data_IF_448189816223
#
_entry.id   IF_448189816223
#
_cell.length_a   1.000
_cell.length_b   1.000
_cell.length_c   1.000
_cell.angle_alpha   90.00
_cell.angle_beta   90.00
_cell.angle_gamma   90.00
#
_symmetry.space_group_name_H-M   'P 1'
#
loop_
_entity.id
_entity.type
_entity.pdbx_description
1 polymer ?
#
# COMPACT_ATOMS: atom_id res chain seq x y z
N UNK A 1 -32.68 -7.37 4.30
CA UNK A 1 -32.22 -7.98 2.53
C UNK A 1 -31.24 -8.62 2.91
N UNK A 2 -30.68 -9.84 2.41
CA UNK A 2 -29.19 -10.44 2.67
C UNK A 2 -28.29 -8.72 1.62
N UNK A 3 -29.10 -8.82 0.81
CA UNK A 3 -28.36 -7.68 -0.64
C UNK A 3 -28.01 -6.26 0.24
N UNK A 4 -28.86 -6.05 1.54
CA UNK A 4 -28.48 -4.48 2.05
C UNK A 4 -27.24 -5.00 3.47
N UNK A 5 -28.03 -6.07 4.10
CA UNK A 5 -26.97 -6.81 4.99
C UNK A 5 -24.98 -7.00 4.29
N UNK A 6 -24.84 -7.39 2.93
CA UNK A 6 -23.93 -7.56 2.40
C UNK A 6 -23.13 -5.73 2.08
N UNK A 7 -24.02 -5.18 1.48
CA UNK A 7 -23.60 -3.91 1.32
C UNK A 7 -23.21 -2.73 2.70
N UNK A 8 -24.09 -3.10 3.81
CA UNK A 8 -23.08 -2.85 4.89
C UNK A 8 -22.56 -3.41 5.52
N UNK A 9 -21.97 -4.44 5.39
CA UNK A 9 -20.54 -5.01 5.63
C UNK A 9 -19.40 -4.87 5.07
N UNK A 10 -19.66 -4.48 3.60
CA UNK A 10 -19.10 -3.96 3.14
C UNK A 10 -18.64 -2.60 2.56
N UNK A 11 -19.34 -1.39 3.17
CA UNK A 11 -19.54 -0.02 3.50
C UNK A 11 -18.34 0.14 4.82
N UNK A 12 -18.80 -1.14 5.70
CA UNK A 12 -18.51 -1.01 7.05
C UNK A 12 -16.33 -1.55 7.09
N UNK A 13 -16.21 -2.24 6.09
CA UNK A 13 -15.39 -2.57 5.87
C UNK A 13 -14.07 -1.34 5.10
N UNK A 14 -14.92 -0.99 4.01
CA UNK A 14 -14.15 0.04 3.48
C UNK A 14 -14.19 0.94 4.93
N UNK A 15 -14.61 1.58 4.95
CA UNK A 15 -14.27 2.52 6.32
C UNK A 15 -13.40 1.97 7.39
N UNK A 16 -13.08 1.29 7.97
CA UNK A 16 -12.07 0.29 8.38
C UNK A 16 -10.62 0.10 7.89
N UNK A 17 -10.97 -0.16 6.38
CA UNK A 17 -9.44 0.09 5.65
C UNK A 17 -9.07 1.26 5.66
N UNK A 18 -10.02 2.68 5.37
CA UNK A 18 -9.53 3.63 4.98
C UNK A 18 -8.93 4.25 5.90
N UNK A 19 -9.48 4.26 7.55
CA UNK A 19 -9.00 4.55 8.93
C UNK A 19 -7.36 3.72 8.99
N UNK A 20 -7.94 2.39 8.66
CA UNK A 20 -5.98 1.93 8.63
C UNK A 20 -5.08 1.87 8.10
N UNK A 21 -5.12 3.13 6.70
CA UNK A 21 -4.66 3.75 6.11
C UNK A 21 -4.21 4.68 6.51
N UNK A 22 -4.53 5.22 7.35
CA UNK A 22 -4.04 6.24 8.32
C UNK A 22 -2.76 6.14 9.43
N UNK A 23 -3.17 4.65 9.79
CA UNK A 23 -2.28 4.59 10.90
C UNK A 23 -0.76 3.47 10.29
N UNK A 24 -0.65 3.32 9.00
CA UNK A 24 0.03 3.26 8.11
C UNK A 24 0.86 4.06 7.82
N UNK A 25 -0.12 5.28 7.43
CA UNK A 25 0.46 6.41 7.05
C UNK A 25 1.69 7.03 8.13
N UNK A 26 0.73 6.81 9.08
CA UNK A 26 1.60 7.68 10.45
C UNK A 26 2.95 6.51 10.82
N UNK A 27 3.04 5.65 10.69
CA UNK A 27 4.54 4.72 11.23
C UNK A 27 5.37 4.50 9.96
N UNK A 28 4.53 5.34 8.71
CA UNK A 28 5.59 5.20 7.26
C UNK A 28 6.46 6.26 7.71
N UNK A 29 5.67 7.89 7.90
CA UNK A 29 6.55 8.86 8.08
C UNK A 29 7.07 9.30 9.15
N UNK A 30 6.88 8.44 10.60
CA UNK A 30 7.61 8.32 11.60
C UNK A 30 9.25 8.06 11.16
N UNK A 31 9.07 6.97 10.53
CA UNK A 31 10.55 6.42 10.10
C UNK A 31 11.71 7.83 9.39
N UNK A 32 10.60 9.20 8.62
CA UNK A 32 11.06 10.33 7.70
C UNK A 32 10.81 10.01 6.76
N UNK A 33 11.25 11.24 6.12
CA UNK A 33 10.85 11.90 4.78
C UNK A 33 11.16 10.24 3.24
N UNK A 34 10.25 10.20 2.78
CA UNK A 34 10.53 8.96 1.57
C UNK A 34 11.77 9.78 0.39
N UNK A 35 12.41 8.79 0.22
CA UNK A 35 13.44 9.39 -0.92
C UNK A 35 14.20 8.21 -1.49
N UNK A 36 14.77 8.31 -2.89
CA UNK A 36 14.64 7.25 -3.60
C UNK A 36 16.45 7.08 -4.04
N UNK A 37 16.95 6.64 -2.95
CA UNK A 37 18.49 6.03 -2.91
C UNK A 37 19.08 4.96 -3.41
N UNK A 38 20.13 4.58 -4.30
CA UNK A 38 20.79 4.07 -5.33
C UNK A 38 19.19 2.61 -5.30
N UNK A 39 18.39 3.56 -5.92
CA UNK A 39 16.99 2.58 -6.65
C UNK A 39 16.26 2.05 -5.68
N UNK A 40 16.35 2.58 -4.44
CA UNK A 40 15.74 1.93 -3.42
C UNK A 40 14.78 3.07 -2.77
N UNK A 41 13.92 2.52 -1.72
CA UNK A 41 13.04 3.48 -0.87
C UNK A 41 13.90 3.78 0.20
N UNK A 42 14.07 4.75 0.69
CA UNK A 42 14.92 5.20 1.99
C UNK A 42 13.91 6.62 2.98
N UNK A 43 13.68 6.19 4.10
CA UNK A 43 12.92 6.99 4.80
C UNK A 43 14.06 7.84 5.84
N UNK A 44 13.78 9.19 5.95
CA UNK A 44 14.99 9.45 6.32
C UNK A 44 16.44 9.52 6.09
N UNK A 45 17.17 9.40 6.38
CA UNK A 45 18.80 9.01 6.26
C UNK A 45 18.86 7.97 5.93
N UNK A 46 18.37 6.67 6.95
CA UNK A 46 18.77 5.38 6.64
C UNK A 46 17.80 4.55 6.86
N UNK A 47 17.20 4.68 6.99
CA UNK A 47 15.82 3.83 6.96
C UNK A 47 15.22 2.90 5.94
N UNK A 48 15.88 2.22 5.54
CA UNK A 48 15.90 1.29 4.21
C UNK A 48 14.55 0.48 3.78
N UNK A 49 13.22 0.17 3.13
CA UNK A 49 12.06 0.23 3.26
C UNK A 49 12.26 -1.87 2.47
N UNK A 50 13.00 -1.64 1.95
CA UNK A 50 12.62 -2.53 0.47
C UNK A 50 13.07 -4.04 1.52
N UNK A 51 12.48 -5.11 1.64
CA UNK A 51 12.76 -6.20 2.07
C UNK A 51 12.68 -5.74 3.36
N UNK A 52 12.43 -4.69 4.00
CA UNK A 52 12.06 -4.55 5.34
C UNK A 52 10.37 -4.27 5.69
N UNK A 53 10.30 -5.77 6.46
CA UNK A 53 8.78 -5.81 7.08
C UNK A 53 8.24 -5.36 8.56
N UNK A 54 9.13 -4.61 9.33
CA UNK A 54 8.54 -3.92 10.13
C UNK A 54 7.12 -3.26 10.39
N UNK A 55 7.33 -1.89 9.53
CA UNK A 55 5.93 -1.57 9.19
C UNK A 55 4.63 -2.03 9.06
N UNK A 56 4.76 -3.06 7.81
CA UNK A 56 3.80 -3.81 7.39
C UNK A 56 3.15 -4.72 8.52
N UNK A 57 4.36 -4.80 9.12
CA UNK A 57 3.80 -6.21 10.31
C UNK A 57 3.59 -5.79 11.97
N UNK A 58 4.16 -4.31 12.09
CA UNK A 58 3.64 -3.51 12.92
C UNK A 58 1.69 -3.63 12.99
N UNK A 59 1.90 -2.51 11.38
CA UNK A 59 0.08 -2.77 10.95
C UNK A 59 -0.74 -4.00 11.16
N UNK A 60 -0.13 -5.39 10.82
CA UNK A 60 -0.87 -6.80 10.87
C UNK A 60 -1.12 -6.67 12.34
N UNK A 61 0.09 -6.73 13.52
CA UNK A 61 -0.22 -6.90 14.38
C UNK A 61 -1.37 -5.96 15.21
N UNK A 62 -0.77 -4.08 15.18
CA UNK A 62 -2.00 -3.73 15.95
C UNK A 62 -3.35 -3.75 15.11
N UNK A 63 -3.80 -3.92 13.89
CA UNK A 63 -5.19 -3.89 13.07
C UNK A 63 -5.49 -4.80 12.52
N UNK A 64 -5.00 -5.96 12.72
CA UNK A 64 -4.82 -7.41 12.25
C UNK A 64 -5.08 -7.65 10.49
N UNK A 65 -4.42 -6.39 9.57
CA UNK A 65 -5.26 -6.04 8.07
C UNK A 65 -3.77 -6.53 7.49
N UNK A 66 -3.95 -6.53 6.22
CA UNK A 66 -2.66 -6.76 5.29
C UNK A 66 -2.33 -5.54 4.52
N UNK A 67 -1.07 -5.27 5.12
CA UNK A 67 -0.44 -3.70 4.15
C UNK A 67 0.84 -4.33 3.34
N UNK A 68 0.87 -3.25 2.17
CA UNK A 68 2.23 -2.92 1.30
C UNK A 68 2.61 -1.61 1.27
N UNK A 69 3.86 -1.64 0.69
CA UNK A 69 4.54 -0.45 0.40
C UNK A 69 4.72 -0.71 -0.81
N UNK A 70 4.89 -0.20 -2.07
CA UNK A 70 5.08 -0.46 -2.79
C UNK A 70 6.12 0.67 -3.80
N UNK A 71 7.10 0.38 -4.26
CA UNK A 71 7.90 1.59 -5.59
C UNK A 71 7.82 1.28 -6.96
N UNK A 72 7.47 2.46 -7.94
CA UNK A 72 7.27 2.48 -8.90
C UNK A 72 9.36 2.07 -9.65
N UNK A 73 8.78 1.31 -10.27
CA UNK A 73 9.93 0.54 -10.97
C UNK A 73 9.47 0.32 -12.55
N UNK A 74 10.42 1.08 -13.31
CA UNK A 74 9.75 1.17 -14.67
C UNK A 74 8.12 1.97 -15.39
N UNK A 75 7.57 0.49 -15.74
CA UNK A 75 6.34 1.12 -15.74
C UNK A 75 5.17 0.58 -14.75
N UNK A 76 5.65 -0.16 -13.43
CA UNK A 76 4.80 -0.70 -12.74
C UNK A 76 5.07 -0.52 -11.37
N UNK A 77 4.20 -0.60 -10.23
CA UNK A 77 4.18 -0.06 -9.06
C UNK A 77 4.60 -1.62 -8.25
N UNK A 78 6.15 -2.29 -7.41
CA UNK A 78 6.43 -3.20 -7.77
C UNK A 78 6.17 -3.61 -5.69
N UNK A 79 5.80 -4.33 -5.04
CA UNK A 79 5.58 -4.55 -3.62
C UNK A 79 7.00 -4.66 -3.23
N UNK A 80 7.45 -3.95 -2.59
CA UNK A 80 8.97 -4.20 -1.66
C UNK A 80 8.86 -4.21 -0.04
N UNK A 81 7.50 -3.61 0.28
CA UNK A 81 7.44 -4.43 1.85
C UNK A 81 5.90 -4.83 1.63
N UNK A 82 5.51 -5.94 2.52
CA UNK A 82 4.60 -6.53 2.33
C UNK A 82 4.29 -8.08 3.44
N UNK A 83 3.03 -7.87 3.77
CA UNK A 83 2.80 -9.21 5.14
C UNK A 83 1.84 -9.80 4.14
N UNK A 84 1.33 -9.54 3.10
CA UNK A 84 0.59 -10.78 1.80
C UNK A 84 1.37 -11.66 1.47
N UNK A 85 1.14 -13.15 1.83
CA UNK A 85 1.45 -14.23 1.33
C UNK A 85 0.93 -14.61 0.14
N UNK A 86 1.73 -15.26 -0.84
CA UNK A 86 1.48 -15.72 -2.17
C UNK A 86 1.26 -17.13 -2.43
N UNK A 87 1.03 -17.56 -3.16
CA UNK A 87 0.60 -18.93 -3.29
C UNK A 87 1.90 -20.25 -2.81
N UNK A 88 2.92 -19.74 -3.15
CA UNK A 88 4.26 -20.16 -2.82
C UNK A 88 4.52 -19.77 -1.30
N UNK A 89 4.16 -19.51 -0.13
CA UNK A 89 3.88 -19.38 1.04
C UNK A 89 4.29 -18.44 2.10
N UNK A 90 4.93 -17.51 0.50
CA UNK A 90 6.26 -16.58 0.83
C UNK A 90 5.64 -15.16 0.97
N UNK A 91 6.34 -14.10 1.18
CA UNK A 91 5.98 -12.91 0.89
C UNK A 91 5.94 -12.31 -0.08
N UNK A 92 4.42 -11.67 -1.17
CA UNK A 92 4.49 -11.54 -1.90
C UNK A 92 5.41 -10.08 -3.09
N UNK A 93 6.20 -9.71 -2.29
CA UNK A 93 7.50 -9.17 -2.60
C UNK A 93 7.71 -9.09 -4.06
N UNK A 94 8.23 -8.38 -4.84
CA UNK A 94 8.33 -8.48 -6.23
C UNK A 94 7.21 -8.27 -7.35
N UNK A 95 5.95 -8.28 -6.42
CA UNK A 95 5.16 -8.44 -7.72
C UNK A 95 4.08 -7.31 -7.51
N UNK A 96 3.74 -7.07 -8.73
CA UNK A 96 3.21 -5.69 -9.57
C UNK A 96 1.85 -5.47 -8.73
N UNK A 97 1.38 -4.21 -8.34
CA UNK A 97 0.05 -3.91 -8.18
C UNK A 97 -0.81 -4.12 -9.54
N UNK A 98 -2.34 -3.79 -9.52
CA UNK A 98 -2.96 -3.90 -10.33
C UNK A 98 -3.17 -3.07 -11.27
N UNK A 99 -3.31 -2.56 -12.65
CA UNK A 99 -3.57 -2.12 -13.93
C UNK A 99 -3.93 -0.90 -12.97
N UNK A 100 -5.56 -1.71 -13.02
CA UNK A 100 -6.69 -0.27 -12.08
C UNK A 100 -5.77 0.95 -11.45
N UNK A 101 -5.03 0.30 -9.96
CA UNK A 101 -4.96 0.68 -8.90
C UNK A 101 -3.47 1.87 -9.54
N UNK A 102 -2.77 1.59 -10.02
CA UNK A 102 -1.57 1.73 -10.68
C UNK A 102 -2.05 3.01 -11.70
N UNK A 103 -3.06 2.83 -12.14
CA UNK A 103 -3.53 4.28 -13.23
C UNK A 103 -4.27 5.43 -12.38
N UNK A 104 -4.90 4.99 -11.09
CA UNK A 104 -5.17 6.20 -10.38
C UNK A 104 -4.81 6.44 -9.60
N UNK A 105 -3.13 6.00 -8.81
CA UNK A 105 -2.16 6.25 -8.28
C UNK A 105 -1.02 6.67 -8.49
N UNK A 106 -0.65 6.32 -9.41
CA UNK A 106 0.66 6.61 -9.94
C UNK A 106 0.53 7.83 -11.09
N UNK A 107 -0.61 7.43 -12.10
CA UNK A 107 -0.91 8.60 -12.99
C UNK A 107 -1.40 9.33 -12.88
N UNK A 108 -2.52 9.29 -11.74
CA UNK A 108 -3.57 10.24 -11.57
C UNK A 108 -3.07 10.90 -10.44
N UNK A 109 -2.35 10.57 -9.45
CA UNK A 109 -2.14 10.71 -8.30
C UNK A 109 -3.03 11.08 -6.74
N UNK A 110 -3.76 9.94 -7.18
CA UNK A 110 -5.57 9.76 -6.60
C UNK A 110 -5.31 9.02 -5.68
N UNK A 111 -6.25 8.99 -4.62
CA UNK A 111 -6.55 8.10 -3.39
C UNK A 111 -6.91 6.84 -3.97
N UNK A 112 -6.90 5.68 -4.32
CA UNK A 112 -7.63 4.72 -4.51
C UNK A 112 -8.38 3.89 -3.53
N UNK A 113 -9.84 3.76 -3.28
CA UNK A 113 -10.55 3.34 -2.66
C UNK A 113 -11.89 2.21 -3.36
N UNK A 114 -11.52 1.11 -2.77
CA UNK A 114 -12.49 -0.03 -3.58
C UNK A 114 -11.68 -1.68 -3.37
N UNK A 115 -12.59 -2.40 -4.32
CA UNK A 115 -11.96 -3.63 -4.65
C UNK A 115 -10.81 -3.47 -5.62
N UNK A 116 -9.82 -4.67 -5.26
CA UNK A 116 -8.53 -4.61 -6.39
C UNK A 116 -8.29 -6.40 -6.21
N UNK A 117 -7.38 -6.81 -7.43
CA UNK A 117 -6.94 -7.80 -6.92
C UNK A 117 -5.79 -7.42 -6.39
N UNK A 118 -5.42 -8.37 -5.36
CA UNK A 118 -4.19 -8.24 -4.84
C UNK A 118 -3.55 -9.99 -5.14
N UNK A 119 -2.59 -9.88 -5.75
CA UNK A 119 -1.92 -11.70 -5.81
C UNK A 119 -3.46 -12.72 -5.85
N UNK A 120 -3.82 -12.39 -7.20
CA UNK A 120 -5.06 -12.92 -7.42
C UNK A 120 -6.29 -13.22 -6.80
N UNK A 121 -6.49 -12.60 -5.51
CA UNK A 121 -7.87 -12.79 -4.96
C UNK A 121 -8.20 -10.96 -4.40
N UNK A 122 -9.24 -10.99 -4.71
CA UNK A 122 -10.23 -9.50 -4.38
C UNK A 122 -10.07 -9.41 -2.93
N UNK A 123 -9.45 -7.81 -2.52
CA UNK A 123 -9.76 -7.24 -1.27
C UNK A 123 -10.37 -6.10 -1.69
N UNK A 124 -10.73 -5.57 -0.42
CA UNK A 124 -11.92 -4.23 -0.08
C UNK A 124 -10.06 -3.79 0.09
N UNK A 125 -9.61 -2.35 0.00
CA UNK A 125 -8.77 -1.46 -0.41
C UNK A 125 -8.71 -0.23 0.14
N UNK A 126 -7.47 0.21 0.35
CA UNK A 126 -7.07 1.95 -0.02
C UNK A 126 -5.81 1.95 -0.30
N UNK A 127 -5.60 2.60 -1.15
CA UNK A 127 -4.03 2.60 -1.34
C UNK A 127 -4.06 4.37 -1.72
N UNK A 128 -3.09 4.98 -1.09
CA UNK A 128 -2.80 6.62 -1.78
C UNK A 128 -1.05 6.64 -2.08
N UNK A 129 -0.46 7.82 -2.99
CA UNK A 129 0.61 7.91 -3.56
C UNK A 129 1.14 8.60 -1.96
N UNK A 130 2.64 7.96 -2.40
CA UNK A 130 3.65 8.44 -1.60
C UNK A 130 4.16 9.44 -2.75
N UNK A 131 5.23 10.52 -2.10
CA UNK A 131 5.65 11.25 -3.01
C UNK A 131 7.16 11.55 -2.53
N UNK A 132 8.29 11.03 -3.28
CA UNK A 132 9.17 10.87 -2.84
C UNK A 132 10.60 12.31 -3.37
N UNK A 133 11.22 12.53 -2.51
CA UNK A 133 12.03 13.40 -2.42
C UNK A 133 13.36 13.32 -3.62
N UNK A 134 13.91 14.02 -4.25
CA UNK A 134 14.91 13.08 -5.20
C UNK A 134 15.43 14.25 -4.69
N UNK A 135 16.70 14.07 -4.98
CA UNK A 135 18.22 15.08 -5.50
C UNK A 135 18.05 15.49 -6.61
N UNK A 136 18.20 16.79 -6.75
CA UNK A 136 18.08 17.53 -8.27
C UNK A 136 19.69 17.98 -9.24
N UNK A 137 19.66 18.22 -9.62
CA UNK A 137 21.03 18.64 -10.41
C UNK A 137 21.26 20.58 -10.83
N UNK A 138 20.50 20.64 -9.94
CA UNK A 138 20.70 22.40 -9.31
C UNK A 138 21.09 22.87 -8.11
N UNK A 139 21.78 23.72 -8.40
CA UNK A 139 22.24 23.91 -7.21
C UNK A 139 21.53 24.78 -6.18
N UNK A 140 20.48 25.23 -6.61
CA UNK A 140 19.38 26.13 -6.10
C UNK A 140 18.50 25.03 -5.25
N UNK A 141 18.22 24.00 -5.68
CA UNK A 141 17.54 22.98 -4.84
C UNK A 141 18.22 21.74 -4.77
N UNK A 142 18.63 21.06 -3.65
CA UNK A 142 18.84 19.91 -3.37
C UNK A 142 18.63 18.79 -3.93
N UNK A 143 16.38 19.37 -3.37
CA UNK A 143 15.82 18.01 -2.97
C UNK A 143 14.68 18.41 -3.50
N UNK A 144 13.49 17.90 -4.42
CA UNK A 144 12.34 18.08 -5.54
C UNK A 144 11.57 17.14 -5.23
N UNK A 145 10.15 17.39 -5.01
CA UNK A 145 9.09 16.45 -5.09
C UNK A 145 8.92 15.34 -6.09
N UNK A 146 9.40 14.43 -6.87
CA UNK A 146 9.50 14.18 -8.03
C UNK A 146 8.30 12.98 -8.41
N UNK A 147 8.22 11.81 -7.58
CA UNK A 147 7.64 10.67 -8.59
C UNK A 147 6.78 10.45 -6.78
N UNK A 148 5.74 9.86 -7.38
CA UNK A 148 4.62 9.23 -6.71
C UNK A 148 5.39 7.60 -6.08
N UNK A 149 5.47 7.30 -5.19
CA UNK A 149 5.53 5.50 -4.11
C UNK A 149 4.15 5.31 -3.96
N UNK A 150 3.27 4.34 -4.27
CA UNK A 150 2.19 3.36 -3.65
C UNK A 150 2.37 3.12 -2.39
N UNK A 151 1.42 3.79 -1.40
CA UNK A 151 1.58 2.84 -0.45
C UNK A 151 -0.06 2.25 -0.36
N UNK A 152 -0.43 0.91 0.54
CA UNK A 152 -1.54 0.88 0.79
C UNK A 152 -1.87 -0.20 1.87
N UNK A 153 -2.88 -0.36 2.19
CA UNK A 153 -3.46 -0.98 3.25
C UNK A 153 -4.46 -1.73 2.73
N UNK A 154 -4.73 -2.93 2.26
CA UNK A 154 -6.02 -3.45 2.46
C UNK A 154 -6.29 -4.63 3.78
N UNK A 155 -7.71 -5.16 2.73
CA UNK A 155 -8.71 -6.43 4.16
C UNK A 155 -8.67 -7.68 3.30
N UNK A 156 -8.19 -9.09 3.44
CA UNK A 156 -8.78 -9.83 2.64
C UNK A 156 -10.62 -10.27 3.36
N UNK A 157 -10.90 -10.36 2.02
CA UNK A 157 -12.49 -10.33 1.58
C UNK A 157 -12.54 -12.01 0.79
N UNK A 158 -11.90 -12.61 1.35
CA UNK A 158 -11.75 -13.85 0.62
C UNK A 158 -13.86 -14.60 0.71
N UNK A 159 -14.13 -14.36 -0.60
CA UNK A 159 -15.64 -14.92 -0.55
C UNK A 159 -16.89 -14.75 0.44
N UNK A 160 -18.00 -15.51 -0.02
CA UNK A 160 -19.07 -15.71 0.94
C UNK A 160 -19.19 -16.16 2.24
N UNK A 161 -17.60 -17.05 2.68
CA UNK A 161 -17.59 -17.30 3.92
C UNK A 161 -18.04 -16.37 5.07
N UNK A 162 -16.78 -15.10 4.79
CA UNK A 162 -17.08 -14.77 5.93
C UNK A 162 -18.40 -13.42 6.30
N UNK A 163 -18.87 -13.23 5.19
CA UNK A 163 -20.46 -12.54 4.83
C UNK A 163 -21.08 -13.62 5.58
N UNK A 164 -21.25 -14.50 5.59
CA UNK A 164 -21.99 -15.79 6.50
C UNK A 164 -22.00 -15.85 7.98
N UNK A 165 -20.75 -15.61 8.20
CA UNK A 165 -19.94 -16.29 10.10
C UNK A 165 -19.65 -14.80 10.63
N UNK A 166 -20.35 -13.82 9.77
CA UNK A 166 -20.19 -12.42 10.90
C UNK A 166 -22.19 -11.85 10.81
#
# INVERSE_FOLDING_TARGET
DITEETKTVYDLTQVKVNSDLNVLRQLFYEKGKPSIVNGELVLGSSYRVNNNFEIVDEVQELLGGAATIFQKKGNQAIRISTNVIGEDGKRAVGTPVSDAVYDAVINKGQTYYGTANVVGKKYITAYEPIRTLQETSSASSLWELKRPVLSGFYRIRSGKRRLVNM
#
